data_IF_112947909600
#
_entry.id   IF_112947909600
#
_cell.length_a   1.000
_cell.length_b   1.000
_cell.length_c   1.000
_cell.angle_alpha   90.00
_cell.angle_beta   90.00
_cell.angle_gamma   90.00
#
_symmetry.space_group_name_H-M   'P 1'
#
loop_
_entity.id
_entity.type
_entity.pdbx_description
1 polymer ?
#
# COMPACT_ATOMS: atom_id res chain seq x y z
N UNK A 1 -14.08 5.60 -16.84
CA UNK A 1 -13.16 6.53 -16.97
C UNK A 1 -13.29 7.55 -15.57
N UNK A 2 -14.68 8.19 -15.63
CA UNK A 2 -15.63 8.77 -14.78
C UNK A 2 -15.26 8.58 -13.70
N UNK A 3 -14.94 7.33 -12.76
CA UNK A 3 -14.67 6.85 -11.40
C UNK A 3 -13.50 7.53 -11.65
N UNK A 4 -12.46 6.86 -12.08
CA UNK A 4 -10.99 6.71 -12.26
C UNK A 4 -10.90 8.89 -12.00
N UNK A 5 -11.18 9.66 -13.08
CA UNK A 5 -11.12 10.80 -12.87
C UNK A 5 -11.38 11.45 -11.62
N UNK A 6 -12.89 11.50 -11.24
CA UNK A 6 -13.46 11.95 -9.71
C UNK A 6 -12.57 11.50 -8.68
N UNK A 7 -12.07 10.35 -8.71
CA UNK A 7 -11.08 10.13 -7.39
C UNK A 7 -9.60 10.36 -7.05
N UNK A 8 -9.22 10.71 -8.87
CA UNK A 8 -8.05 11.47 -9.22
C UNK A 8 -8.30 13.06 -8.94
N UNK A 9 -9.40 13.84 -9.24
CA UNK A 9 -9.75 15.08 -8.60
C UNK A 9 -9.97 15.17 -7.20
N UNK A 10 -10.88 14.07 -6.71
CA UNK A 10 -10.50 14.10 -5.08
C UNK A 10 -9.50 13.86 -4.28
N UNK A 11 -8.81 13.33 -4.89
CA UNK A 11 -7.12 12.93 -4.05
C UNK A 11 -5.97 14.27 -4.34
N UNK A 12 -6.18 14.77 -5.49
CA UNK A 12 -5.57 16.06 -5.60
C UNK A 12 -6.42 17.43 -4.44
N UNK A 13 -7.34 17.48 -4.58
CA UNK A 13 -8.08 18.10 -2.94
C UNK A 13 -7.43 18.39 -2.05
N UNK A 14 -7.55 16.65 -1.60
CA UNK A 14 -7.57 16.70 -0.46
C UNK A 14 -6.39 16.54 0.35
N UNK A 15 -4.95 16.39 -0.55
CA UNK A 15 -3.87 16.43 -0.32
C UNK A 15 -3.84 18.09 0.13
N UNK A 16 -2.56 17.80 1.37
CA UNK A 16 -2.45 19.18 2.18
C UNK A 16 -0.82 19.49 1.24
N UNK A 17 -0.94 20.55 0.54
CA UNK A 17 -0.13 21.53 -0.36
C UNK A 17 1.76 22.41 0.67
N UNK A 18 2.52 21.81 0.93
CA UNK A 18 3.52 21.81 1.84
C UNK A 18 4.43 22.73 1.91
N UNK A 19 4.33 23.60 2.50
CA UNK A 19 5.51 25.27 2.17
C UNK A 19 7.00 24.49 1.18
N UNK A 20 7.27 23.03 1.51
CA UNK A 20 8.28 23.04 0.56
C UNK A 20 8.33 22.40 -0.59
N UNK A 21 6.84 23.05 -1.00
CA UNK A 21 6.40 22.20 -2.55
C UNK A 21 6.24 21.08 -2.24
N UNK A 22 6.08 20.01 -1.86
CA UNK A 22 5.54 18.70 -1.78
C UNK A 22 4.15 18.62 -1.15
N UNK A 23 3.69 17.43 -2.19
CA UNK A 23 2.16 17.02 -1.51
C UNK A 23 2.22 15.97 -0.35
N UNK A 24 1.20 16.07 0.66
CA UNK A 24 1.01 14.74 1.52
C UNK A 24 -0.52 14.79 1.95
N UNK A 25 -0.78 13.56 2.37
CA UNK A 25 -2.05 13.33 2.97
C UNK A 25 -2.02 13.49 4.59
N UNK A 26 -2.93 14.66 4.84
CA UNK A 26 -2.92 15.54 6.13
C UNK A 26 -4.22 15.81 6.55
N UNK A 27 -4.98 15.18 7.71
CA UNK A 27 -4.65 14.13 8.46
C UNK A 27 -4.70 12.76 7.75
N UNK A 28 -4.36 11.64 7.70
CA UNK A 28 -4.05 10.45 7.32
C UNK A 28 -4.17 9.08 8.71
N UNK A 29 -3.96 8.05 8.25
CA UNK A 29 -4.06 7.27 9.10
C UNK A 29 -3.71 5.93 8.65
N UNK A 30 -2.94 4.85 9.55
CA UNK A 30 -2.78 3.70 8.62
C UNK A 30 -3.85 2.52 9.40
N UNK A 31 -4.76 2.50 8.89
CA UNK A 31 -6.04 1.17 9.53
C UNK A 31 -5.13 0.02 10.14
N UNK A 32 -5.45 -0.84 11.44
CA UNK A 32 -6.61 -0.17 12.41
C UNK A 32 -5.96 0.48 13.51
N UNK A 33 -4.80 1.16 13.36
CA UNK A 33 -3.75 1.02 14.68
C UNK A 33 -2.82 2.26 14.76
N UNK A 34 -2.41 3.00 15.27
CA UNK A 34 -1.50 3.70 15.55
C UNK A 34 -2.18 5.37 15.46
N UNK A 35 -1.42 6.05 15.21
CA UNK A 35 -1.62 7.98 15.15
C UNK A 35 -2.00 8.17 14.59
N UNK A 36 -2.86 9.85 14.29
CA UNK A 36 -3.67 10.23 13.41
C UNK A 36 -1.53 11.07 12.85
N UNK A 37 -1.62 10.79 11.66
CA UNK A 37 -0.36 11.17 10.65
C UNK A 37 -0.89 12.03 10.03
N UNK A 38 0.28 12.76 9.09
CA UNK A 38 0.49 14.22 8.29
C UNK A 38 1.13 13.38 7.26
N UNK A 39 0.97 12.11 6.58
CA UNK A 39 1.63 11.47 5.72
C UNK A 39 2.17 9.66 5.47
N UNK A 40 0.72 9.27 6.54
CA UNK A 40 0.65 7.78 6.21
C UNK A 40 1.18 7.18 5.04
N UNK A 41 1.59 6.15 4.98
CA UNK A 41 1.97 5.80 3.63
C UNK A 41 1.36 4.90 2.57
N UNK A 42 0.11 4.36 3.70
CA UNK A 42 -0.53 3.75 2.88
C UNK A 42 -1.27 4.09 1.65
N UNK A 43 -2.02 5.87 2.83
CA UNK A 43 -2.50 6.74 1.74
C UNK A 43 -1.90 7.37 0.18
N UNK A 44 -0.93 7.64 0.96
CA UNK A 44 0.22 7.74 -0.75
C UNK A 44 0.17 6.99 -1.45
N UNK A 45 0.75 5.37 -1.03
CA UNK A 45 0.42 4.63 -2.12
C UNK A 45 -1.06 4.31 -3.12
N UNK A 46 -1.80 4.73 -2.57
CA UNK A 46 -3.18 4.83 -3.14
C UNK A 46 -3.35 5.32 -4.20
N UNK A 47 -2.74 7.15 -3.83
CA UNK A 47 -3.10 7.97 -4.11
C UNK A 47 -2.36 8.14 -5.48
N UNK A 48 -0.61 7.50 -5.11
CA UNK A 48 0.39 7.30 -6.45
C UNK A 48 -0.28 6.62 -7.87
N UNK A 49 -1.87 5.31 -7.28
CA UNK A 49 -1.90 4.72 -8.23
C UNK A 49 -3.11 5.04 -8.60
N UNK A 50 -3.82 5.95 -8.06
CA UNK A 50 -5.19 6.68 -8.91
C UNK A 50 -4.56 7.61 -9.52
N UNK A 51 -3.27 8.50 -9.67
CA UNK A 51 -3.26 9.28 -10.11
C UNK A 51 -2.61 9.02 -11.49
N UNK A 52 -2.09 7.80 -11.24
CA UNK A 52 -1.01 7.03 -12.28
C UNK A 52 -2.02 6.57 -13.74
N UNK A 53 -3.23 5.65 -12.36
CA UNK A 53 -4.22 5.66 -13.46
C UNK A 53 -5.31 6.01 -14.59
N UNK A 54 -5.28 7.23 -13.55
CA UNK A 54 -6.12 8.87 -14.57
C UNK A 54 -5.27 9.10 -15.10
N UNK A 55 -3.85 9.35 -15.40
CA UNK A 55 -3.25 10.43 -16.38
C UNK A 55 -2.71 9.02 -17.71
N UNK A 56 -2.61 7.68 -17.20
CA UNK A 56 -2.78 6.85 -18.31
C UNK A 56 -4.01 6.55 -19.15
N UNK A 57 -4.70 6.44 -18.44
CA UNK A 57 -6.55 6.46 -18.89
C UNK A 57 -7.19 7.64 -19.78
N UNK A 58 -6.43 9.27 -19.08
CA UNK A 58 -6.73 9.97 -19.78
C UNK A 58 -5.80 10.01 -21.25
N UNK A 59 -4.58 9.42 -21.33
CA UNK A 59 -3.66 9.50 -22.52
C UNK A 59 -4.72 8.63 -23.45
N UNK A 60 -4.99 7.36 -23.05
CA UNK A 60 -5.35 6.37 -23.70
C UNK A 60 -6.38 7.07 -24.68
N UNK A 61 -7.72 7.72 -23.67
CA UNK A 61 -8.30 8.16 -24.23
C UNK A 61 -8.35 9.69 -25.11
N UNK A 62 -7.43 10.20 -24.83
CA UNK A 62 -7.53 11.86 -25.57
C UNK A 62 -7.88 12.67 -24.62
N UNK A 63 -8.36 12.95 -23.64
CA UNK A 63 -9.37 13.85 -23.15
C UNK A 63 -8.54 14.19 -22.25
N UNK A 64 -8.88 15.54 -21.22
CA UNK A 64 -8.39 15.51 -19.70
C UNK A 64 -6.95 16.24 -19.87
N UNK A 65 -6.19 16.47 -20.81
CA UNK A 65 -4.85 17.31 -20.70
C UNK A 65 -4.86 18.34 -20.13
N UNK A 66 -5.69 19.16 -19.76
CA UNK A 66 -5.48 20.13 -18.63
C UNK A 66 -5.34 19.71 -17.29
N UNK A 67 -6.62 18.89 -16.81
CA UNK A 67 -6.32 18.26 -15.43
C UNK A 67 -5.28 16.88 -15.16
N UNK A 68 -4.32 16.19 -16.66
CA UNK A 68 -3.43 15.31 -16.59
C UNK A 68 -2.48 15.96 -15.99
N UNK A 69 -2.16 17.33 -16.55
CA UNK A 69 -0.96 18.27 -16.35
C UNK A 69 -0.57 18.60 -14.65
N UNK A 70 -1.90 18.65 -14.07
CA UNK A 70 -2.46 19.02 -12.55
C UNK A 70 -1.91 17.64 -11.83
N UNK A 71 -2.80 16.05 -12.17
CA UNK A 71 -2.03 15.17 -11.79
C UNK A 71 -0.53 14.56 -12.06
N UNK A 72 -0.26 14.63 -13.03
CA UNK A 72 1.06 14.55 -13.15
C UNK A 72 2.25 15.72 -12.38
N UNK A 73 1.45 16.94 -12.08
CA UNK A 73 2.77 17.67 -11.68
C UNK A 73 2.23 17.45 -9.85
N UNK A 74 1.20 16.71 -8.99
CA UNK A 74 0.91 16.14 -7.63
C UNK A 74 1.68 14.88 -7.74
N UNK A 75 1.87 14.15 -8.78
CA UNK A 75 2.61 12.81 -8.73
C UNK A 75 3.93 12.70 -8.70
N UNK A 76 4.49 13.72 -9.19
CA UNK A 76 5.92 14.23 -9.47
C UNK A 76 6.67 14.66 -7.94
N UNK A 77 5.53 15.73 -7.18
CA UNK A 77 5.43 15.84 -5.98
C UNK A 77 5.18 15.23 -4.77
N UNK A 78 4.68 14.37 -4.88
CA UNK A 78 4.34 13.66 -3.68
C UNK A 78 5.35 12.78 -2.60
N UNK A 79 5.00 13.18 -1.79
CA UNK A 79 6.20 12.92 -0.88
C UNK A 79 6.43 11.23 -1.01
N UNK A 80 7.66 10.66 -1.19
CA UNK A 80 8.38 9.74 -1.82
C UNK A 80 8.21 8.81 -0.35
N UNK A 81 8.26 7.14 -0.64
CA UNK A 81 8.21 6.52 0.06
C UNK A 81 9.71 6.58 1.07
N UNK A 82 9.71 6.56 2.30
CA UNK A 82 11.02 6.41 3.23
C UNK A 82 11.18 4.65 3.90
N UNK A 83 12.30 4.71 3.62
CA UNK A 83 13.07 3.84 4.42
C UNK A 83 13.68 3.83 6.58
N UNK A 84 13.11 2.96 7.13
CA UNK A 84 13.11 3.66 7.99
C UNK A 84 14.65 2.75 8.62
N UNK A 85 14.58 3.21 9.62
CA UNK A 85 16.08 2.83 10.95
C UNK A 85 16.53 1.50 10.87
N UNK A 86 15.45 0.64 10.61
CA UNK A 86 15.13 -0.79 10.55
C UNK A 86 15.95 -1.24 8.97
N UNK A 87 15.72 -0.97 7.87
CA UNK A 87 15.55 -1.00 7.01
C UNK A 87 14.22 -1.57 6.33
N UNK A 88 12.81 -1.37 6.86
CA UNK A 88 11.84 -0.99 6.51
C UNK A 88 10.79 0.09 5.95
N UNK A 89 10.04 -0.52 4.86
CA UNK A 89 8.99 0.88 4.22
C UNK A 89 8.70 1.29 5.56
N UNK A 90 8.76 2.84 5.87
CA UNK A 90 8.02 3.24 6.87
C UNK A 90 6.56 3.26 6.50
N UNK A 91 5.56 2.64 7.82
CA UNK A 91 4.43 2.98 7.56
C UNK A 91 3.93 4.23 7.94
N UNK A 92 4.92 5.29 8.51
CA UNK A 92 4.09 7.01 9.03
C UNK A 92 5.16 7.42 8.31
N UNK A 93 4.63 8.73 8.02
CA UNK A 93 5.58 9.77 8.86
C UNK A 93 6.77 10.15 9.16
N UNK A 94 6.88 9.28 10.18
CA UNK A 94 8.04 9.22 11.21
C UNK A 94 8.08 8.25 11.50
N UNK A 95 9.63 7.55 11.35
CA UNK A 95 10.23 6.74 11.61
C UNK A 95 9.52 6.25 13.43
N UNK A 96 8.40 5.25 13.36
CA UNK A 96 7.98 5.21 15.01
C UNK A 96 7.78 3.30 14.77
N UNK A 97 7.90 2.76 13.64
CA UNK A 97 7.66 1.36 13.43
C UNK A 97 8.56 0.38 14.51
N UNK A 98 7.91 -0.52 14.73
CA UNK A 98 8.72 -1.56 15.77
C UNK A 98 8.82 -2.61 15.05
N UNK A 99 9.84 -3.11 15.41
CA UNK A 99 9.92 -4.83 14.43
C UNK A 99 9.31 -6.04 15.42
N UNK A 100 8.68 -5.25 16.47
CA UNK A 100 8.08 -6.46 16.97
C UNK A 100 6.89 -6.49 17.16
N UNK A 101 6.11 -5.17 16.23
CA UNK A 101 4.43 -5.34 16.22
C UNK A 101 4.34 -6.15 15.02
N UNK A 102 3.52 -7.53 15.74
CA UNK A 102 2.76 -8.40 14.59
C UNK A 102 1.57 -8.06 14.34
N UNK A 103 0.95 -6.71 14.14
CA UNK A 103 -0.11 -6.36 13.42
C UNK A 103 -0.77 -6.99 12.48
N UNK A 104 -1.71 -7.74 12.30
CA UNK A 104 -2.37 -8.23 10.62
C UNK A 104 -2.44 -7.71 9.62
N UNK A 105 -2.78 -6.35 9.99
CA UNK A 105 -2.44 -5.32 8.74
C UNK A 105 -1.02 -4.93 8.20
N UNK A 106 -0.91 -4.95 7.10
CA UNK A 106 -0.09 -4.07 6.55
C UNK A 106 -0.07 -3.25 5.23
N UNK A 107 -0.66 -2.26 5.78
CA UNK A 107 -1.54 -1.52 4.43
C UNK A 107 -0.62 -0.64 3.83
N UNK A 108 0.42 -0.04 4.41
CA UNK A 108 1.58 0.83 4.10
C UNK A 108 1.91 -0.43 2.50
N UNK A 109 2.13 -1.66 2.68
CA UNK A 109 2.56 -2.64 1.63
C UNK A 109 1.88 -2.16 0.02
N UNK A 110 0.78 -1.52 0.49
CA UNK A 110 0.08 -1.27 -0.84
C UNK A 110 0.37 -1.35 -2.04
N UNK A 111 1.25 -0.59 -2.22
CA UNK A 111 2.14 0.01 -3.42
C UNK A 111 2.77 -1.49 -4.17
N UNK A 112 2.97 -2.69 -3.12
CA UNK A 112 3.69 -3.89 -3.37
C UNK A 112 2.43 -4.52 -3.85
N UNK A 113 1.28 -4.83 -3.46
CA UNK A 113 0.20 -5.32 -4.13
C UNK A 113 -1.16 -4.81 -2.99
N UNK A 114 -2.29 -4.70 -3.44
CA UNK A 114 -2.57 -4.87 -5.10
C UNK A 114 -1.74 -3.85 -6.06
N UNK A 115 -1.28 -2.82 -5.84
CA UNK A 115 -0.65 -1.54 -6.64
C UNK A 115 0.42 -2.08 -6.83
N UNK A 116 1.23 -1.55 -7.88
CA UNK A 116 2.63 -1.45 -8.51
C UNK A 116 3.92 -0.89 -8.56
N UNK A 117 3.72 0.30 -7.59
CA UNK A 117 4.51 1.10 -7.23
C UNK A 117 5.58 0.78 -6.42
N UNK A 118 5.52 -0.41 -6.17
CA UNK A 118 6.90 -1.22 -4.96
C UNK A 118 6.92 -2.56 -6.10
N UNK A 119 8.31 -2.40 -6.63
CA UNK A 119 8.69 -3.62 -7.14
C UNK A 119 10.08 -4.43 -6.87
N UNK A 120 10.26 -5.66 -7.01
CA UNK A 120 11.53 -5.94 -7.12
C UNK A 120 12.23 -5.95 -8.33
N UNK A 121 11.55 -5.74 -9.78
CA UNK A 121 12.90 -5.16 -10.78
C UNK A 121 12.77 -4.02 -11.07
N UNK A 122 11.04 -3.28 -10.76
CA UNK A 122 10.93 -1.40 -10.96
C UNK A 122 12.19 -0.55 -9.62
N UNK A 123 11.74 -1.05 -8.49
CA UNK A 123 12.27 -0.51 -7.05
C UNK A 123 12.60 -1.01 -6.39
N UNK A 124 13.68 -2.16 -6.56
CA UNK A 124 13.93 -3.20 -5.59
C UNK A 124 14.62 -2.43 -4.45
N UNK A 125 14.90 -1.28 -4.10
CA UNK A 125 15.37 -1.44 -2.80
C UNK A 125 14.21 -1.10 -1.64
N UNK A 126 13.32 -0.63 -2.44
CA UNK A 126 11.79 -0.29 -1.94
C UNK A 126 11.39 -2.14 -0.82
N UNK A 127 11.33 -2.50 -2.89
CA UNK A 127 10.95 -4.18 -2.78
C UNK A 127 11.76 -4.87 -1.42
N UNK A 128 13.03 -4.56 -1.28
CA UNK A 128 13.87 -4.93 0.22
C UNK A 128 13.40 -4.74 1.42
N UNK A 129 12.92 -3.12 1.43
CA UNK A 129 12.25 -2.54 2.65
C UNK A 129 11.13 -3.51 3.26
N UNK A 130 10.16 -3.56 1.52
CA UNK A 130 8.93 -4.04 1.84
C UNK A 130 8.96 -5.49 2.61
N UNK A 131 10.22 -6.45 2.16
CA UNK A 131 10.41 -7.71 2.70
C UNK A 131 10.71 -7.44 4.48
N UNK A 132 11.33 -6.08 4.53
CA UNK A 132 11.78 -6.08 6.26
C UNK A 132 10.38 -6.01 7.37
N UNK A 133 9.10 -5.25 6.67
CA UNK A 133 7.84 -5.23 6.86
C UNK A 133 7.42 -7.00 7.30
N UNK A 134 6.90 -7.51 6.39
CA UNK A 134 6.67 -8.67 6.08
C UNK A 134 7.51 -9.42 7.19
N UNK A 135 9.04 -9.47 7.07
CA UNK A 135 9.21 -10.45 8.03
C UNK A 135 9.22 -9.80 9.71
N UNK A 136 9.22 -8.63 10.36
CA UNK A 136 8.46 -8.15 10.97
C UNK A 136 7.45 -8.32 11.61
N UNK A 137 6.52 -8.67 10.70
CA UNK A 137 4.88 -8.72 10.52
C UNK A 137 4.57 -10.30 10.50
N UNK A 138 5.51 -11.16 10.43
CA UNK A 138 5.65 -13.02 10.70
C UNK A 138 4.23 -12.87 10.09
N UNK A 139 4.00 -14.40 10.02
CA UNK A 139 3.31 -15.22 8.97
C UNK A 139 2.13 -15.36 9.45
N UNK A 140 1.89 -14.88 10.95
CA UNK A 140 0.48 -15.26 11.18
C UNK A 140 -0.40 -13.89 11.53
N UNK A 141 -1.61 -14.52 11.36
CA UNK A 141 -2.55 -13.32 10.71
C UNK A 141 -4.64 -14.23 10.84
N UNK A 142 -5.29 -13.07 10.33
CA UNK A 142 -6.70 -13.82 9.89
C UNK A 142 -6.68 -13.94 8.76
N UNK A 143 -8.07 -14.72 7.95
CA UNK A 143 -7.99 -15.27 6.86
C UNK A 143 -7.69 -13.88 5.79
N UNK A 144 -8.17 -13.04 5.80
CA UNK A 144 -7.86 -12.16 4.69
C UNK A 144 -6.96 -11.42 4.87
N UNK A 145 -5.96 -11.11 6.29
CA UNK A 145 -4.62 -10.30 6.13
C UNK A 145 -3.70 -11.70 5.52
N UNK A 146 -3.99 -12.86 5.68
CA UNK A 146 -3.28 -13.92 5.62
C UNK A 146 -2.78 -13.86 3.78
N UNK A 147 -4.15 -14.07 3.42
CA UNK A 147 -4.05 -14.03 1.84
C UNK A 147 -3.64 -12.33 1.20
N UNK A 148 -3.69 -11.28 2.20
CA UNK A 148 -2.98 -10.14 1.31
C UNK A 148 -1.44 -10.30 1.33
N UNK A 149 -0.83 -10.98 2.61
CA UNK A 149 0.50 -11.53 2.91
C UNK A 149 0.73 -12.08 2.06
N UNK A 150 0.22 -13.71 1.85
CA UNK A 150 0.67 -14.00 0.25
C UNK A 150 0.97 -14.18 -0.55
N UNK A 151 -0.14 -12.91 -1.66
CA UNK A 151 0.55 -12.11 -2.67
C UNK A 151 1.30 -11.17 -2.24
N UNK A 152 1.90 -10.51 -1.27
CA UNK A 152 2.94 -9.86 -1.27
C UNK A 152 3.90 -10.37 -1.10
N UNK A 153 3.87 -11.39 -0.30
CA UNK A 153 5.40 -12.53 -1.10
C UNK A 153 5.67 -12.92 -2.41
N UNK A 154 4.41 -13.18 -2.73
CA UNK A 154 4.99 -13.87 -4.36
C UNK A 154 5.12 -12.66 -5.45
N UNK A 155 4.49 -11.51 -5.03
CA UNK A 155 5.04 -10.63 -5.73
C UNK A 155 6.46 -9.64 -5.15
N UNK A 156 6.99 -10.20 -4.40
CA UNK A 156 8.32 -10.12 -3.99
C UNK A 156 8.92 -11.20 -4.83
N UNK A 157 8.40 -12.34 -5.29
CA UNK A 157 9.40 -13.41 -6.37
C UNK A 157 9.62 -14.61 -4.96
N UNK A 158 9.12 -14.69 -4.02
CA UNK A 158 9.55 -15.42 -2.99
C UNK A 158 8.22 -17.24 -2.97
N UNK A 159 8.04 -17.45 -3.94
CA UNK A 159 7.29 -18.47 -4.28
C UNK A 159 7.24 -19.44 -3.03
N UNK A 160 8.16 -19.77 -2.47
CA UNK A 160 8.30 -21.07 -1.27
C UNK A 160 8.02 -20.14 -0.22
N UNK A 161 7.83 -19.07 0.15
CA UNK A 161 7.52 -18.49 1.51
C UNK A 161 5.77 -18.12 1.14
N UNK A 162 5.03 -17.76 -0.10
CA UNK A 162 4.30 -17.77 -0.57
C UNK A 162 3.25 -18.74 -0.45
N UNK A 163 3.75 -20.34 -1.15
CA UNK A 163 3.55 -20.95 -0.72
C UNK A 163 2.99 -21.98 0.38
N UNK A 164 4.13 -21.24 1.68
CA UNK A 164 4.37 -21.63 3.11
C UNK A 164 2.47 -20.96 3.37
N UNK A 165 2.46 -19.62 3.25
CA UNK A 165 1.35 -19.19 3.67
C UNK A 165 -0.03 -19.71 3.09
N UNK A 166 0.05 -19.98 2.29
CA UNK A 166 -0.89 -20.39 1.09
C UNK A 166 -1.42 -22.30 2.14
N UNK A 167 -0.54 -22.98 2.63
CA UNK A 167 -0.83 -23.88 3.19
C UNK A 167 -1.37 -23.68 4.69
N UNK A 168 -1.00 -22.33 5.20
CA UNK A 168 -1.45 -22.51 6.24
C UNK A 168 -2.69 -21.52 6.47
N UNK A 169 -3.42 -20.73 5.41
CA UNK A 169 -4.58 -20.51 5.09
C UNK A 169 -5.15 -21.57 4.78
N UNK A 170 -5.50 -22.66 4.16
CA UNK A 170 -6.09 -23.57 3.82
C UNK A 170 -6.02 -24.41 5.12
N UNK A 171 -5.53 -24.52 6.07
CA UNK A 171 -5.02 -25.37 7.16
C UNK A 171 -5.74 -24.72 8.53
N UNK A 172 -5.63 -23.21 8.41
CA UNK A 172 -5.79 -22.41 9.89
C UNK A 172 -7.24 -21.29 9.40
N UNK A 173 -7.19 -20.90 8.38
CA UNK A 173 -8.01 -19.97 8.11
C UNK A 173 -8.94 -20.02 7.03
N UNK A 174 -9.55 -21.23 6.51
CA UNK A 174 -10.43 -21.84 5.64
C UNK A 174 -11.52 -22.77 5.69
N UNK A 175 -12.79 -22.43 6.12
CA UNK A 175 -13.74 -23.27 6.47
C UNK A 175 -14.21 -24.45 5.74
N UNK A 176 -15.12 -25.35 6.21
CA UNK A 176 -15.64 -26.34 4.98
C UNK A 176 -16.47 -25.72 3.61
N UNK A 177 -17.10 -24.88 4.22
CA UNK A 177 -17.74 -23.89 3.24
C UNK A 177 -17.09 -22.96 2.30
N UNK A 178 -15.50 -22.90 2.81
CA UNK A 178 -14.61 -22.20 1.57
C UNK A 178 -14.79 -20.81 1.87
N UNK A 179 -15.22 -20.45 2.97
CA UNK A 179 -14.81 -19.03 3.52
C UNK A 179 -13.86 -19.07 4.88
N UNK A 180 -12.93 -17.65 4.48
CA UNK A 180 -12.00 -17.20 5.44
C UNK A 180 -12.61 -17.31 6.62
N UNK A 181 -11.70 -17.46 7.90
CA UNK A 181 -12.17 -17.22 9.28
C UNK A 181 -11.12 -15.80 9.40
N UNK A 182 -12.37 -14.80 9.82
CA UNK A 182 -11.74 -13.48 10.31
C UNK A 182 -12.49 -12.95 11.37
N UNK A 183 -12.30 -13.97 12.79
CA UNK A 183 -13.01 -13.49 14.19
C UNK A 183 -13.38 -12.13 14.56
N UNK A 184 -14.85 -11.88 14.34
CA UNK A 184 -15.61 -12.28 14.89
C UNK A 184 -16.65 -13.14 14.11
N UNK A 185 -16.32 -12.88 12.31
CA UNK A 185 -17.47 -13.36 11.71
C UNK A 185 -16.24 -14.10 10.52
N UNK A 186 -17.07 -14.56 9.20
CA UNK A 186 -16.02 -15.16 8.32
C UNK A 186 -16.39 -14.20 6.86
N UNK A 187 -15.79 -14.37 6.20
CA UNK A 187 -15.67 -13.55 5.00
C UNK A 187 -15.64 -14.34 3.52
#
# INVERSE_FOLDING_TARGET
>A
YELIKSSADFAVDYLWHKPDGTYTAAPSTSPEHGPIDQGATFVHAVVREILMDAIEASKVLGVDKKERKQWEHVLDNLVPYQIGRYGQLMEWSVDIDDPKDEHRHVNHLFGLHPGHTVSPVTTPELAKAAKVVLVHRGDGATGWSMGWKLNQWARLQDGNHAYTLFGNLLKNGTMDNLWDTHPPFQI
#
